data_IF_789830082010
#
_entry.id   IF_789830082010
#
_cell.length_a   1.000
_cell.length_b   1.000
_cell.length_c   1.000
_cell.angle_alpha   90.00
_cell.angle_beta   90.00
_cell.angle_gamma   90.00
#
_symmetry.space_group_name_H-M   'P 1'
#
loop_
_entity.id
_entity.type
_entity.pdbx_description
1 polymer ?
#
# COMPACT_ATOMS: atom_id res chain seq x y z
N UNK A 1 -4.93 -25.67 10.74
CA UNK A 1 -5.20 -25.08 9.36
C UNK A 1 -3.25 -24.64 9.02
N UNK A 2 -3.15 -24.17 7.97
CA UNK A 2 -1.83 -23.95 7.45
C UNK A 2 -1.51 -23.18 6.60
N UNK A 3 -0.65 -22.54 7.29
CA UNK A 3 -0.29 -20.54 7.20
C UNK A 3 0.78 -20.71 6.36
N UNK A 4 0.81 -20.23 5.06
CA UNK A 4 2.10 -20.10 4.02
C UNK A 4 3.08 -19.21 5.30
N UNK A 5 4.56 -20.01 5.21
CA UNK A 5 5.56 -19.19 5.99
C UNK A 5 6.15 -18.18 5.09
N UNK A 6 6.55 -17.07 6.21
CA UNK A 6 6.68 -15.42 5.79
C UNK A 6 8.31 -15.47 5.93
N UNK A 7 8.71 -16.37 6.38
CA UNK A 7 10.42 -16.53 6.67
C UNK A 7 11.25 -16.18 5.43
N UNK A 8 12.38 -15.17 5.92
CA UNK A 8 13.01 -15.07 4.70
C UNK A 8 13.59 -15.95 3.81
N UNK A 9 13.94 -17.13 4.65
CA UNK A 9 14.18 -18.62 3.56
C UNK A 9 13.11 -18.99 2.95
N UNK A 10 11.77 -18.64 2.82
CA UNK A 10 10.36 -18.84 2.10
C UNK A 10 10.50 -17.93 0.93
N UNK A 11 10.97 -16.62 0.76
CA UNK A 11 10.83 -15.73 -0.17
C UNK A 11 11.28 -15.97 -1.12
N UNK A 12 11.08 -15.62 -2.43
CA UNK A 12 11.43 -16.15 -3.60
C UNK A 12 11.52 -14.85 -4.66
N UNK A 13 12.22 -14.31 -5.34
CA UNK A 13 12.31 -13.65 -6.30
C UNK A 13 11.64 -14.17 -7.51
N UNK A 14 10.49 -13.76 -8.14
CA UNK A 14 10.03 -14.06 -9.42
C UNK A 14 9.98 -13.50 -10.56
N UNK A 15 11.34 -14.00 -11.30
CA UNK A 15 11.87 -13.18 -12.54
C UNK A 15 10.65 -12.77 -13.72
N UNK A 16 9.72 -13.85 -14.32
CA UNK A 16 8.59 -13.41 -14.81
C UNK A 16 7.97 -12.06 -14.21
N UNK A 17 6.88 -12.51 -12.54
CA UNK A 17 6.71 -11.26 -11.82
C UNK A 17 7.71 -10.07 -11.45
N UNK A 18 8.74 -9.85 -11.62
CA UNK A 18 9.76 -9.07 -11.51
C UNK A 18 9.87 -8.30 -10.53
N UNK A 19 8.84 -9.25 -8.85
CA UNK A 19 8.67 -8.94 -7.80
C UNK A 19 9.09 -10.34 -6.67
N UNK A 20 9.36 -9.70 -5.44
CA UNK A 20 9.16 -11.09 -4.59
C UNK A 20 8.27 -11.74 -4.10
N UNK A 21 7.74 -12.93 -4.08
CA UNK A 21 6.51 -13.92 -4.04
C UNK A 21 6.87 -15.12 -2.74
N UNK A 22 6.08 -15.34 -2.51
CA UNK A 22 6.26 -16.28 -1.03
C UNK A 22 6.50 -17.70 -1.67
N UNK A 23 7.38 -18.79 -1.64
CA UNK A 23 7.37 -20.17 -1.96
C UNK A 23 6.59 -20.74 -0.92
N UNK A 24 6.83 -22.13 -1.02
CA UNK A 24 5.69 -23.16 -1.23
C UNK A 24 5.72 -23.75 0.53
N UNK A 25 6.35 -23.20 1.46
CA UNK A 25 6.76 -23.91 2.64
C UNK A 25 5.40 -23.33 3.25
N UNK A 26 4.91 -24.22 4.19
CA UNK A 26 4.15 -23.79 5.04
C UNK A 26 3.94 -24.51 6.59
N UNK A 27 4.05 -23.45 7.66
CA UNK A 27 3.47 -23.88 8.96
C UNK A 27 1.79 -23.85 9.34
N UNK A 28 2.15 -25.34 9.87
CA UNK A 28 0.94 -25.90 10.85
C UNK A 28 0.14 -24.93 12.45
N UNK A 29 -0.49 -24.28 12.40
CA UNK A 29 -1.36 -23.78 13.58
C UNK A 29 -2.30 -24.59 14.27
N UNK A 30 -2.70 -25.28 15.18
CA UNK A 30 -3.36 -26.00 15.33
C UNK A 30 -3.70 -25.93 17.26
N UNK A 31 -5.24 -25.94 17.69
CA UNK A 31 -5.48 -25.92 18.63
C UNK A 31 -4.92 -26.64 19.74
N UNK A 32 -4.60 -27.92 18.96
CA UNK A 32 -4.34 -29.03 20.08
C UNK A 32 -2.57 -28.56 21.11
N UNK A 33 -1.83 -28.07 20.27
CA UNK A 33 -0.43 -27.53 20.51
C UNK A 33 -0.78 -26.10 21.69
N UNK A 34 -0.38 -26.08 22.71
CA UNK A 34 -0.51 -25.68 24.14
C UNK A 34 0.20 -24.31 23.17
N UNK A 35 1.55 -24.25 23.23
CA UNK A 35 2.47 -23.12 22.19
C UNK A 35 1.51 -22.64 21.39
N UNK A 36 0.29 -23.01 20.31
CA UNK A 36 0.58 -22.16 19.27
C UNK A 36 -1.33 -21.85 20.16
N UNK A 37 -1.73 -22.02 20.62
CA UNK A 37 -2.90 -21.69 21.32
C UNK A 37 -3.12 -20.43 21.16
N UNK A 38 -2.70 -19.56 21.62
CA UNK A 38 -2.58 -17.95 21.55
C UNK A 38 -2.86 -17.43 20.45
N UNK A 39 -1.86 -17.51 19.51
CA UNK A 39 -2.02 -17.51 18.06
C UNK A 39 -3.00 -18.09 17.05
N UNK A 40 -2.89 -19.20 17.74
CA UNK A 40 -4.25 -19.75 17.04
C UNK A 40 -6.09 -19.13 17.13
N UNK A 41 -6.18 -18.55 18.30
CA UNK A 41 -7.15 -17.89 19.29
C UNK A 41 -7.32 -16.45 18.43
N UNK A 42 -6.21 -15.65 18.55
CA UNK A 42 -5.93 -14.44 17.86
C UNK A 42 -6.38 -14.47 16.38
N UNK A 43 -5.78 -15.72 15.47
CA UNK A 43 -6.20 -15.46 14.23
C UNK A 43 -7.39 -15.61 13.85
N UNK A 44 -8.34 -16.21 14.75
CA UNK A 44 -9.78 -16.91 14.42
C UNK A 44 -10.61 -15.74 14.64
N UNK A 45 -10.16 -15.23 15.80
CA UNK A 45 -10.31 -13.83 16.63
C UNK A 45 -10.69 -12.58 15.39
N UNK A 46 -9.38 -12.56 14.78
CA UNK A 46 -9.45 -11.29 13.41
C UNK A 46 -10.02 -12.24 12.64
N UNK A 47 -10.39 -13.06 12.09
CA UNK A 47 -11.32 -13.73 10.74
C UNK A 47 -12.89 -13.25 10.88
N UNK A 48 -13.26 -13.52 12.24
CA UNK A 48 -14.60 -13.28 12.64
C UNK A 48 -14.47 -11.42 12.79
N UNK A 49 -13.71 -10.76 13.47
CA UNK A 49 -13.80 -9.53 12.85
C UNK A 49 -13.42 -9.04 11.62
N UNK A 50 -12.86 -9.24 10.91
CA UNK A 50 -12.66 -8.93 9.43
C UNK A 50 -14.23 -9.10 8.71
N UNK A 51 -14.32 -10.61 8.88
CA UNK A 51 -16.01 -10.63 9.10
C UNK A 51 -17.19 -10.04 8.69
N UNK A 52 -16.78 -9.44 10.46
CA UNK A 52 -18.40 -8.67 10.85
C UNK A 52 -17.55 -7.09 10.21
N UNK A 53 -16.37 -6.69 9.72
CA UNK A 53 -16.06 -5.44 8.80
C UNK A 53 -16.51 -5.31 7.83
N UNK A 54 -16.66 -6.65 7.12
CA UNK A 54 -16.83 -6.90 5.46
C UNK A 54 -18.45 -6.85 5.60
N UNK A 55 -19.26 -7.45 6.88
CA UNK A 55 -20.62 -7.15 6.47
C UNK A 55 -21.32 -6.02 6.77
N UNK A 56 -21.01 -5.36 7.90
CA UNK A 56 -21.61 -3.53 8.27
C UNK A 56 -20.96 -2.75 7.05
N UNK A 57 -19.45 -2.77 6.57
CA UNK A 57 -19.37 -2.25 5.23
C UNK A 57 -18.82 -1.14 6.04
N UNK A 58 -17.81 -1.38 7.23
CA UNK A 58 -16.83 -0.35 7.93
C UNK A 58 -15.93 -0.56 8.00
N UNK A 59 -14.79 0.55 7.96
CA UNK A 59 -13.37 0.29 8.00
C UNK A 59 -12.99 0.30 9.53
N UNK A 60 -11.75 -0.10 9.36
CA UNK A 60 -11.17 -0.14 10.77
C UNK A 60 -9.65 0.27 10.69
N UNK A 61 -9.10 1.13 11.18
CA UNK A 61 -7.73 1.02 11.06
C UNK A 61 -6.85 -0.21 11.66
N UNK A 62 -5.70 -0.50 11.67
CA UNK A 62 -4.30 -1.55 12.22
C UNK A 62 -4.67 -1.36 13.69
N UNK A 63 -4.30 0.12 13.96
CA UNK A 63 -4.51 0.22 15.15
C UNK A 63 -5.96 -0.08 16.06
N UNK A 64 -7.10 0.52 15.12
CA UNK A 64 -8.00 -0.25 16.06
C UNK A 64 -8.62 -1.66 16.34
N UNK A 65 -7.71 -1.94 15.29
CA UNK A 65 -7.99 -3.84 15.33
C UNK A 65 -7.23 -4.13 16.88
N UNK A 66 -6.40 -3.69 17.20
CA UNK A 66 -5.56 -3.75 18.40
C UNK A 66 -6.27 -3.46 19.63
N UNK A 67 -7.04 -2.02 19.17
CA UNK A 67 -7.46 -1.92 20.57
C UNK A 67 -8.79 -2.33 20.74
N UNK A 68 -9.85 -2.96 19.66
CA UNK A 68 -10.98 -3.50 19.80
C UNK A 68 -11.08 -4.80 19.99
N UNK A 69 -9.37 -5.64 20.01
CA UNK A 69 -8.85 -6.91 20.83
C UNK A 69 -9.82 -7.56 22.27
N UNK A 70 -9.01 -5.89 22.76
CA UNK A 70 -9.16 -5.92 24.20
C UNK A 70 -10.63 -6.13 24.69
N UNK A 71 -11.72 -5.88 23.95
CA UNK A 71 -13.03 -5.68 24.25
C UNK A 71 -13.69 -7.16 24.62
N UNK A 72 -13.08 -8.12 23.43
CA UNK A 72 -12.92 -9.75 23.67
C UNK A 72 -12.40 -10.22 24.14
N UNK A 73 -11.70 -9.72 25.75
CA UNK A 73 -10.60 -10.26 26.13
C UNK A 73 -9.64 -11.07 25.14
N UNK A 74 -9.03 -10.85 23.46
CA UNK A 74 -8.59 -11.55 23.20
C UNK A 74 -6.84 -10.66 23.47
N UNK A 75 -5.92 -10.75 23.77
CA UNK A 75 -5.02 -10.03 24.20
C UNK A 75 -3.77 -10.42 23.59
N UNK A 76 -3.18 -9.16 22.80
CA UNK A 76 -1.74 -8.93 21.95
C UNK A 76 -0.68 -8.45 23.16
N UNK A 77 0.32 -8.42 22.79
CA UNK A 77 1.48 -7.99 23.66
C UNK A 77 1.63 -6.45 23.38
N UNK A 78 1.60 -6.17 21.97
CA UNK A 78 1.82 -5.39 21.08
C UNK A 78 0.92 -4.77 19.86
N UNK A 79 0.98 -3.36 19.00
CA UNK A 79 0.26 -3.44 17.95
C UNK A 79 0.98 -4.51 16.60
N UNK A 80 2.32 -4.32 17.36
CA UNK A 80 3.65 -5.33 16.06
C UNK A 80 3.00 -6.90 15.81
N UNK A 81 2.37 -7.43 16.86
CA UNK A 81 1.91 -9.18 17.34
C UNK A 81 0.47 -8.70 16.31
N UNK A 82 -0.33 -8.27 16.86
CA UNK A 82 -1.64 -8.01 16.26
C UNK A 82 -1.39 -7.68 14.57
N UNK A 83 -0.95 -6.58 13.89
CA UNK A 83 0.03 -6.48 12.57
C UNK A 83 0.09 -7.95 11.91
N UNK A 84 0.70 -8.72 12.99
CA UNK A 84 1.49 -10.08 12.34
C UNK A 84 0.43 -11.09 12.19
N UNK A 85 -0.71 -11.13 13.06
CA UNK A 85 -1.43 -11.80 13.29
C UNK A 85 -2.41 -11.56 12.22
N UNK A 86 -3.06 -10.22 11.24
CA UNK A 86 -3.48 -9.26 10.80
C UNK A 86 -2.41 -10.06 8.95
N UNK A 87 -1.20 -9.81 8.92
CA UNK A 87 -0.70 -10.50 7.62
C UNK A 87 -0.74 -11.71 7.84
N UNK A 88 -0.60 -12.65 8.75
CA UNK A 88 -1.60 -14.09 8.44
C UNK A 88 -2.34 -14.47 8.06
N UNK A 89 -3.29 -13.87 8.36
CA UNK A 89 -4.44 -13.79 7.52
C UNK A 89 -5.19 -13.43 6.48
N UNK A 90 -4.25 -12.36 6.10
CA UNK A 90 -4.20 -12.19 4.63
C UNK A 90 -3.29 -13.13 3.96
N UNK A 91 -2.60 -13.79 4.28
CA UNK A 91 -1.99 -14.83 3.66
C UNK A 91 -2.80 -16.01 3.64
N UNK A 92 -3.52 -16.21 4.67
CA UNK A 92 -4.70 -17.41 4.36
C UNK A 92 -5.36 -17.11 3.12
N UNK A 93 -5.79 -16.01 3.42
CA UNK A 93 -7.13 -15.97 2.58
C UNK A 93 -6.74 -15.27 1.38
N UNK A 94 -5.13 -15.14 0.97
CA UNK A 94 -4.70 -14.83 -0.01
C UNK A 94 -5.29 -13.16 -0.82
N UNK A 95 -5.48 -12.58 0.03
CA UNK A 95 -6.35 -11.75 -0.15
C UNK A 95 -5.50 -10.49 0.68
N UNK A 96 -5.72 -9.23 0.43
CA UNK A 96 -5.08 -7.95 1.38
C UNK A 96 -6.32 -7.24 2.14
N UNK A 97 -5.66 -7.14 3.13
CA UNK A 97 -6.67 -6.34 4.55
C UNK A 97 -7.37 -5.45 3.96
N UNK A 98 -7.31 -4.46 3.13
CA UNK A 98 -7.95 -3.59 2.09
C UNK A 98 -9.52 -4.13 1.48
N UNK A 99 -9.51 -5.72 1.61
CA UNK A 99 -11.22 -6.51 1.22
C UNK A 99 -11.34 -6.86 2.05
N UNK A 100 -11.06 -6.98 3.05
CA UNK A 100 -11.58 -7.25 4.63
C UNK A 100 -11.82 -6.05 5.48
N UNK A 101 -11.41 -4.77 4.91
CA UNK A 101 -11.74 -3.23 5.61
C UNK A 101 -10.90 -3.07 6.38
N UNK A 102 -9.54 -3.55 6.80
CA UNK A 102 -8.84 -2.86 7.49
C UNK A 102 -7.76 -2.20 6.54
N UNK A 103 -7.25 -0.80 6.64
CA UNK A 103 -6.57 0.47 6.75
C UNK A 103 -5.39 0.61 7.15
N UNK A 104 -4.36 1.07 6.94
CA UNK A 104 -3.39 1.59 7.48
C UNK A 104 -3.95 2.88 7.46
N UNK A 105 -3.15 3.86 8.68
CA UNK A 105 -3.31 5.40 8.59
C UNK A 105 -3.15 5.97 7.32
N UNK A 106 -3.64 6.93 7.16
CA UNK A 106 -3.35 7.34 5.28
C UNK A 106 -2.53 8.78 5.95
N UNK A 107 -0.88 8.67 4.84
CA UNK A 107 -0.26 9.45 4.99
C UNK A 107 0.28 9.79 3.34
N UNK A 108 -0.50 9.25 2.66
CA UNK A 108 -0.24 9.74 1.37
C UNK A 108 -0.94 10.59 0.78
N UNK A 109 -0.36 11.16 -0.55
CA UNK A 109 -1.56 12.32 -0.86
C UNK A 109 -1.58 12.05 -2.74
N UNK A 110 -2.48 12.47 -3.12
CA UNK A 110 -1.94 12.28 -4.99
C UNK A 110 -3.05 14.21 -5.31
N UNK A 111 -2.37 14.31 -6.47
CA UNK A 111 -2.70 15.95 -6.92
C UNK A 111 -2.64 15.84 -8.56
N UNK A 112 -3.28 15.88 -9.52
CA UNK A 112 -2.67 16.35 -10.95
C UNK A 112 -4.64 15.77 -11.33
N UNK A 113 -4.20 16.19 -12.55
CA UNK A 113 -5.58 15.90 -13.63
C UNK A 113 -5.56 14.85 -13.61
N UNK A 114 -6.25 13.86 -13.09
CA UNK A 114 -7.40 12.99 -12.85
C UNK A 114 -8.93 12.86 -12.40
N UNK A 115 -9.68 12.43 -13.17
CA UNK A 115 -11.03 12.17 -13.01
C UNK A 115 -11.39 10.64 -12.20
N UNK A 116 -11.74 10.90 -11.10
CA UNK A 116 -12.19 9.54 -10.50
C UNK A 116 -13.37 9.76 -10.16
N UNK A 117 -14.15 8.30 -10.19
CA UNK A 117 -16.00 8.28 -9.75
C UNK A 117 -15.73 7.47 -8.19
N UNK A 118 -16.28 7.85 -7.85
CA UNK A 118 -16.76 6.93 -6.10
C UNK A 118 -17.34 6.13 -6.31
N UNK A 119 -17.27 5.13 -5.50
CA UNK A 119 -17.74 3.43 -5.94
C UNK A 119 -18.22 3.45 -4.02
N UNK A 120 -17.64 3.88 -3.18
CA UNK A 120 -18.32 3.64 -1.65
C UNK A 120 -19.63 4.51 -1.17
N UNK A 121 -20.52 3.59 -0.32
CA UNK A 121 -21.59 4.31 0.11
C UNK A 121 -22.35 5.32 0.35
N UNK A 122 -23.10 5.82 -0.39
CA UNK A 122 -23.49 6.83 0.06
C UNK A 122 -22.56 8.29 -1.33
N UNK A 123 -21.77 7.86 -2.26
CA UNK A 123 -21.17 8.77 -2.75
C UNK A 123 -20.71 8.18 -4.16
N UNK A 124 -21.58 6.98 -4.25
CA UNK A 124 -21.24 6.54 -6.12
C UNK A 124 -22.13 7.42 -6.81
N UNK A 125 -21.16 7.34 -8.36
CA UNK A 125 -21.41 7.87 -9.07
C UNK A 125 -20.74 9.41 -9.22
N UNK A 126 -20.59 10.00 -7.86
CA UNK A 126 -19.98 11.12 -8.08
C UNK A 126 -18.72 11.50 -8.52
N UNK A 127 -17.93 12.09 -9.04
CA UNK A 127 -16.78 12.37 -10.09
C UNK A 127 -16.15 13.27 -9.37
N UNK A 128 -14.89 13.36 -9.14
CA UNK A 128 -14.05 14.67 -8.69
C UNK A 128 -12.45 14.35 -9.83
N UNK A 129 -12.59 15.56 -9.92
CA UNK A 129 -10.91 15.79 -10.41
C UNK A 129 -9.90 16.35 -9.50
N UNK A 130 -8.90 15.61 -9.48
CA UNK A 130 -7.66 15.35 -7.93
C UNK A 130 -6.93 17.06 -8.25
N UNK A 131 -7.10 17.71 -9.22
CA UNK A 131 -6.62 19.11 -9.66
C UNK A 131 -7.34 20.18 -8.87
N UNK A 132 -8.63 19.96 -8.41
CA UNK A 132 -9.03 21.12 -7.68
C UNK A 132 -8.64 21.38 -6.51
N UNK A 133 -7.39 20.63 -5.40
CA UNK A 133 -7.82 20.64 -3.96
C UNK A 133 -5.99 21.10 -4.37
N UNK A 134 -5.50 22.02 -3.49
CA UNK A 134 -3.62 22.45 -3.98
C UNK A 134 -2.98 21.63 -3.08
N UNK A 135 -3.67 21.23 -1.75
CA UNK A 135 -2.56 20.57 -0.98
C UNK A 135 -2.68 18.75 -1.56
N UNK A 136 -3.95 18.72 -2.32
CA UNK A 136 -3.84 17.23 -2.83
C UNK A 136 -5.35 16.83 -2.06
N UNK A 137 -5.39 15.22 -2.20
CA UNK A 137 -6.42 13.87 -2.00
C UNK A 137 -5.55 13.27 -1.15
N UNK A 138 -6.22 12.90 -0.03
CA UNK A 138 -5.41 11.54 1.00
C UNK A 138 -5.39 10.60 0.04
N UNK A 139 -4.46 9.08 -0.32
CA UNK A 139 -4.97 7.72 -0.74
C UNK A 139 -5.68 7.20 0.53
N UNK A 140 -6.98 7.45 0.49
CA UNK A 140 -7.46 6.25 1.50
C UNK A 140 -8.13 5.44 0.88
N UNK A 141 -9.51 4.36 1.31
CA UNK A 141 -10.03 3.63 0.86
C UNK A 141 -10.86 3.80 0.01
N UNK A 142 -11.06 5.44 -0.08
CA UNK A 142 -12.69 5.51 -1.07
C UNK A 142 -11.46 6.22 -2.40
N UNK A 143 -10.55 6.55 -2.27
CA UNK A 143 -9.29 6.75 -3.58
C UNK A 143 -9.02 5.39 -3.92
N UNK A 144 -8.72 4.29 -3.33
CA UNK A 144 -8.11 3.20 -3.56
C UNK A 144 -9.48 2.00 -4.53
N UNK A 145 -10.68 2.31 -3.91
CA UNK A 145 -12.09 1.78 -4.87
C UNK A 145 -12.20 2.47 -5.90
N UNK A 146 -11.84 3.83 -6.08
CA UNK A 146 -12.37 4.60 -6.81
C UNK A 146 -12.41 4.09 -8.40
N UNK A 147 -13.15 4.55 -9.29
CA UNK A 147 -13.28 4.15 -10.73
C UNK A 147 -12.43 5.12 -11.69
N UNK A 148 -11.20 4.88 -11.95
CA UNK A 148 -9.86 6.15 -12.89
C UNK A 148 -10.98 6.43 -14.13
N UNK A 149 -11.46 7.34 -14.13
CA UNK A 149 -12.43 7.71 -15.38
C UNK A 149 -11.93 8.29 -16.50
N UNK A 150 -10.63 9.23 -16.50
CA UNK A 150 -10.32 10.28 -17.40
C UNK A 150 -9.00 11.01 -16.95
N UNK A 151 -8.21 11.22 -17.80
CA UNK A 151 -6.87 12.24 -17.41
C UNK A 151 -6.27 12.33 -18.70
N UNK A 152 -5.40 13.67 -18.75
CA UNK A 152 -4.93 14.27 -19.72
C UNK A 152 -3.16 14.13 -19.37
N UNK A 153 -2.75 13.08 -18.35
CA UNK A 153 -1.52 13.02 -18.05
C UNK A 153 -0.96 12.18 -18.53
N UNK A 154 0.73 12.45 -18.83
CA UNK A 154 1.41 11.11 -19.49
C UNK A 154 2.01 10.52 -18.44
N UNK A 155 2.11 11.01 -17.38
CA UNK A 155 3.20 10.02 -16.27
C UNK A 155 2.52 10.25 -15.03
N UNK A 156 3.07 9.19 -14.23
CA UNK A 156 3.15 9.63 -12.70
C UNK A 156 4.34 9.48 -12.18
N UNK A 157 4.62 10.70 -11.22
CA UNK A 157 5.94 11.19 -10.44
C UNK A 157 5.35 10.73 -8.81
N UNK A 158 6.07 9.53 -8.42
CA UNK A 158 6.04 9.61 -6.93
C UNK A 158 6.87 9.85 -6.35
N UNK A 159 6.72 10.63 -5.27
CA UNK A 159 7.91 11.68 -4.56
C UNK A 159 8.14 11.13 -2.93
N UNK A 160 8.78 10.83 -2.32
CA UNK A 160 8.95 10.15 -1.17
C UNK A 160 8.61 11.42 0.20
N UNK A 161 8.53 12.97 -0.08
CA UNK A 161 8.91 13.82 0.62
C UNK A 161 7.10 14.65 0.46
N UNK A 162 6.87 15.10 1.35
CA UNK A 162 5.68 16.21 1.54
C UNK A 162 6.29 17.28 1.02
N UNK A 163 7.04 17.50 1.73
CA UNK A 163 7.77 19.18 1.48
C UNK A 163 8.10 19.64 -0.12
N UNK A 164 8.30 18.29 -0.73
CA UNK A 164 8.70 18.19 -2.14
C UNK A 164 7.43 18.29 -2.83
N UNK A 165 6.54 17.15 -2.52
CA UNK A 165 5.41 17.33 -2.91
C UNK A 165 4.29 18.80 -3.07
N UNK A 166 4.67 19.38 -2.31
CA UNK A 166 3.71 20.45 -1.99
C UNK A 166 4.37 21.79 -2.92
N UNK A 167 6.11 21.97 -3.23
CA UNK A 167 6.79 22.27 -4.07
C UNK A 167 6.69 22.47 -5.40
N UNK A 168 6.45 21.12 -5.67
CA UNK A 168 5.90 20.56 -6.66
C UNK A 168 4.24 21.23 -7.83
N UNK A 169 3.40 21.37 -6.32
CA UNK A 169 2.08 21.50 -7.27
C UNK A 169 2.16 22.87 -7.36
N UNK A 170 2.99 23.93 -6.01
CA UNK A 170 3.11 25.27 -6.25
C UNK A 170 3.93 25.72 -7.48
N UNK A 171 4.97 24.88 -8.21
CA UNK A 171 5.53 25.11 -9.06
C UNK A 171 5.03 24.31 -10.52
N UNK A 172 3.85 24.26 -10.09
CA UNK A 172 3.15 23.23 -11.32
C UNK A 172 3.81 22.37 -12.39
N UNK A 173 4.42 21.48 -11.73
CA UNK A 173 4.82 20.43 -12.19
C UNK A 173 4.10 19.64 -12.73
N UNK A 174 3.00 19.35 -12.19
CA UNK A 174 1.88 18.59 -13.00
C UNK A 174 1.23 19.34 -14.66
N UNK A 175 1.71 20.63 -14.64
CA UNK A 175 0.87 20.95 -16.01
C UNK A 175 2.12 21.32 -16.90
N UNK A 176 3.41 21.64 -16.08
CA UNK A 176 4.64 21.15 -16.95
C UNK A 176 4.94 20.00 -17.44
N UNK A 177 4.66 19.02 -17.39
CA UNK A 177 5.09 17.69 -17.16
C UNK A 177 4.12 16.60 -17.85
N UNK A 178 2.89 17.16 -17.62
CA UNK A 178 1.65 16.73 -17.94
C UNK A 178 1.52 15.06 -17.17
N UNK A 179 1.78 15.34 -15.58
CA UNK A 179 2.34 14.57 -14.81
C UNK A 179 0.56 14.63 -13.47
N UNK A 180 0.59 13.35 -13.28
CA UNK A 180 0.14 12.75 -11.67
C UNK A 180 1.12 13.03 -10.80
N UNK A 181 1.27 13.44 -9.63
CA UNK A 181 2.11 13.63 -8.45
C UNK A 181 1.46 13.07 -7.60
N UNK A 182 2.13 12.18 -6.66
CA UNK A 182 1.82 11.29 -5.76
C UNK A 182 2.82 11.61 -4.76
N UNK A 183 2.51 12.01 -3.49
CA UNK A 183 3.37 11.73 -1.94
C UNK A 183 3.52 10.64 -1.61
N UNK A 184 4.41 10.11 -1.68
CA UNK A 184 4.34 8.66 -0.80
C UNK A 184 4.37 8.28 0.94
N UNK A 185 4.68 9.58 1.05
CA UNK A 185 4.78 9.80 2.73
C UNK A 185 5.79 9.07 3.48
N UNK A 186 7.20 9.17 3.09
CA UNK A 186 7.93 8.44 3.08
C UNK A 186 8.06 6.73 2.24
N UNK A 187 7.75 5.62 3.24
CA UNK A 187 7.79 4.27 2.83
C UNK A 187 6.36 4.07 2.30
N UNK A 188 6.04 3.81 0.81
CA UNK A 188 4.92 3.71 0.62
C UNK A 188 3.74 2.72 0.46
N UNK A 189 3.15 3.21 1.09
CA UNK A 189 2.10 2.31 2.00
C UNK A 189 1.32 1.43 1.07
N UNK A 190 0.63 0.25 1.07
CA UNK A 190 0.02 -0.39 0.10
C UNK A 190 -1.21 -0.30 -0.77
N UNK A 191 -2.20 0.90 -0.58
CA UNK A 191 -2.73 1.64 -0.81
C UNK A 191 -1.93 2.74 -2.08
N UNK A 192 -1.24 3.27 -1.71
CA UNK A 192 -0.25 3.99 -2.44
C UNK A 192 -0.05 3.16 -4.15
N UNK A 193 0.57 1.95 -3.31
CA UNK A 193 1.35 0.89 -4.27
C UNK A 193 -0.09 0.40 -5.42
N UNK A 194 -1.31 0.49 -4.87
CA UNK A 194 -1.98 -0.15 -5.51
C UNK A 194 -2.66 0.85 -6.62
N UNK A 195 -2.74 1.71 -6.23
CA UNK A 195 -3.20 3.53 -6.63
C UNK A 195 -1.90 3.37 -8.08
N UNK A 196 -0.47 3.32 -7.68
CA UNK A 196 0.48 3.44 -8.55
C UNK A 196 -0.05 2.33 -9.89
N UNK A 197 0.08 0.92 -9.66
CA UNK A 197 -0.20 -0.67 -10.45
C UNK A 197 -1.41 0.11 -11.46
N UNK A 198 -2.68 0.64 -10.63
CA UNK A 198 -3.67 0.84 -11.44
C UNK A 198 -3.41 2.04 -12.12
N UNK A 199 -3.40 3.08 -12.09
CA UNK A 199 -2.34 4.06 -12.90
C UNK A 199 -1.79 3.52 -13.86
N UNK A 200 -0.50 2.62 -13.92
CA UNK A 200 -0.07 2.23 -14.91
C UNK A 200 -1.02 1.09 -15.46
N UNK A 201 -1.47 -0.14 -15.24
CA UNK A 201 -1.98 -0.98 -15.93
C UNK A 201 -3.47 -0.19 -16.70
N UNK A 202 -3.95 0.16 -15.95
CA UNK A 202 -5.61 0.45 -16.33
C UNK A 202 -5.89 2.19 -17.22
N UNK A 203 -4.66 2.63 -17.10
CA UNK A 203 -4.68 4.15 -17.45
C UNK A 203 -3.36 4.39 -18.25
N UNK A 204 -2.39 3.36 -18.44
CA UNK A 204 -1.15 3.43 -19.45
C UNK A 204 0.24 4.05 -18.86
N UNK A 205 -0.05 4.58 -17.74
CA UNK A 205 0.77 6.05 -17.34
C UNK A 205 2.11 5.26 -17.01
N UNK A 206 3.42 5.99 -17.48
CA UNK A 206 4.59 5.51 -17.11
C UNK A 206 4.53 6.01 -15.49
N UNK A 207 5.53 5.19 -14.12
CA UNK A 207 5.65 5.48 -13.17
C UNK A 207 7.05 5.90 -13.32
N UNK A 208 7.43 6.91 -12.65
CA UNK A 208 8.71 7.61 -12.61
C UNK A 208 8.89 7.82 -10.93
N UNK A 209 9.96 7.68 -10.26
CA UNK A 209 9.98 7.57 -8.40
C UNK A 209 11.46 8.71 -8.94
N UNK A 210 11.36 9.71 -7.50
CA UNK A 210 12.26 10.74 -6.90
C UNK A 210 12.01 10.03 -5.25
N UNK A 211 13.12 9.92 -5.26
CA UNK A 211 13.25 9.68 -3.61
C UNK A 211 14.46 10.30 -2.93
N UNK A 212 15.31 10.41 -2.29
CA UNK A 212 16.40 10.68 -0.95
C UNK A 212 17.23 9.75 -1.70
N UNK A 213 18.34 10.88 -1.96
CA UNK A 213 19.92 10.33 -2.68
C UNK A 213 20.81 8.80 -1.60
N UNK A 214 19.81 8.42 -0.63
CA UNK A 214 20.07 7.74 0.19
C UNK A 214 20.03 6.11 -0.23
N UNK A 215 20.55 5.38 0.96
CA UNK A 215 20.38 3.56 1.04
C UNK A 215 18.36 3.81 1.25
N UNK A 216 17.76 4.51 2.29
CA UNK A 216 16.15 4.27 2.23
C UNK A 216 15.47 4.66 0.82
N UNK A 217 16.30 5.93 0.33
CA UNK A 217 15.39 6.12 -0.73
C UNK A 217 15.14 5.29 -2.17
N UNK A 218 16.93 4.45 -2.25
CA UNK A 218 17.00 3.72 -3.05
C UNK A 218 15.82 2.23 -2.79
N UNK A 219 15.77 2.15 -1.08
CA UNK A 219 14.93 0.59 -1.15
C UNK A 219 13.36 1.01 -1.02
N UNK A 220 12.63 2.77 -1.00
CA UNK A 220 11.46 2.93 -1.04
C UNK A 220 11.29 2.62 -2.64
N UNK A 221 12.26 2.66 -3.60
CA UNK A 221 12.04 3.11 -5.19
C UNK A 221 11.91 1.86 -5.58
N UNK A 222 12.98 0.59 -4.79
CA UNK A 222 12.91 -0.95 -5.10
C UNK A 222 11.50 -1.48 -4.43
N UNK A 223 11.04 -0.97 -3.57
CA UNK A 223 10.17 -1.97 -2.57
C UNK A 223 8.45 -1.37 -3.84
N UNK A 224 8.72 -0.35 -4.66
CA UNK A 224 7.26 0.23 -6.12
C UNK A 224 8.00 -0.89 -7.15
N UNK A 225 9.21 -1.49 -7.35
CA UNK A 225 9.21 -1.84 -8.34
C UNK A 225 8.93 -3.44 -7.97
N UNK A 226 9.71 -3.60 -7.10
CA UNK A 226 9.73 -5.12 -7.04
C UNK A 226 8.95 -5.90 -5.38
N UNK A 227 8.39 -4.97 -4.62
CA UNK A 227 7.52 -5.51 -3.75
C UNK A 227 8.60 -5.68 -2.40
N UNK A 228 8.34 -5.90 -1.41
CA UNK A 228 8.94 -5.94 -0.08
C UNK A 228 8.50 -7.57 0.26
N UNK A 229 9.58 -8.03 1.19
CA UNK A 229 9.39 -9.42 1.90
C UNK A 229 8.13 -9.69 2.44
N UNK A 230 7.84 -8.06 3.47
CA UNK A 230 6.85 -7.92 4.15
C UNK A 230 5.43 -8.44 3.39
N UNK A 231 5.23 -8.17 1.91
CA UNK A 231 4.17 -8.50 1.46
C UNK A 231 4.11 -9.07 0.03
N UNK A 232 5.18 -10.35 0.58
CA UNK A 232 5.47 -11.14 -0.71
C UNK A 232 4.50 -12.04 -1.03
N UNK A 233 2.86 -12.40 -0.28
CA UNK A 233 2.21 -13.02 0.09
C UNK A 233 0.94 -12.40 -0.97
N UNK A 234 0.89 -10.90 -1.45
CA UNK A 234 0.22 -10.57 -2.04
C UNK A 234 0.34 -10.07 -3.31
N UNK A 235 0.38 -9.91 -4.68
CA UNK A 235 0.19 -9.83 -5.59
C UNK A 235 -0.67 -8.14 -5.89
N UNK A 236 -0.36 -7.31 -7.49
CA UNK A 236 -1.17 -6.03 -7.55
C UNK A 236 -0.15 -5.02 -6.79
N UNK A 237 0.89 -4.91 -6.27
CA UNK A 237 1.49 -3.80 -5.35
C UNK A 237 2.71 -3.16 -5.66
N UNK A 238 3.17 -3.87 -7.48
CA UNK A 238 4.56 -3.85 -7.84
C UNK A 238 4.63 -3.13 -9.06
N UNK A 239 5.07 -2.21 -9.45
CA UNK A 239 4.75 -1.66 -10.55
C UNK A 239 6.88 -1.89 -11.38
N UNK A 240 7.02 -3.10 -12.06
CA UNK A 240 8.61 -3.36 -11.68
C UNK A 240 9.33 -2.62 -13.47
N UNK A 241 8.27 -1.79 -13.84
CA UNK A 241 8.45 -1.21 -15.03
C UNK A 241 8.72 0.51 -15.06
N UNK A 242 8.37 0.99 -13.67
CA UNK A 242 8.90 2.00 -12.46
C UNK A 242 10.34 2.27 -13.20
N UNK A 243 10.61 3.68 -13.09
CA UNK A 243 11.99 4.15 -13.38
C UNK A 243 12.17 4.86 -12.17
N UNK A 244 13.61 4.48 -11.78
CA UNK A 244 13.60 5.46 -10.65
C UNK A 244 14.55 6.73 -10.98
N UNK A 245 13.94 7.72 -10.80
CA UNK A 245 14.83 9.00 -11.49
C UNK A 245 16.28 9.53 -10.92
N UNK A 246 16.40 9.10 -9.36
CA UNK A 246 17.08 9.65 -8.35
C UNK A 246 16.38 9.85 -7.24
N UNK A 247 17.41 10.68 -6.33
CA UNK A 247 18.42 11.64 -6.19
C UNK A 247 19.68 10.00 -6.55
N UNK A 248 20.19 10.46 -7.70
CA UNK A 248 21.39 9.61 -7.23
C UNK A 248 22.70 10.03 -6.76
N UNK A 249 23.48 9.51 -6.20
CA UNK A 249 24.65 9.69 -5.34
C UNK A 249 25.69 10.50 -6.75
N UNK A 250 25.58 10.46 -8.08
CA UNK A 250 26.20 10.94 -9.04
C UNK A 250 25.38 12.69 -9.19
N UNK A 251 24.42 12.78 -8.88
CA UNK A 251 23.62 14.15 -9.08
C UNK A 251 24.00 14.85 -7.58
N UNK A 252 24.31 14.32 -6.44
CA UNK A 252 24.99 14.86 -5.34
C UNK A 252 25.78 15.78 -5.28
N UNK A 253 27.01 15.09 -6.51
CA UNK A 253 28.18 15.32 -6.89
C UNK A 253 28.11 16.09 -7.63
N UNK A 254 27.33 16.65 -8.43
CA UNK A 254 26.83 17.47 -9.67
C UNK A 254 26.80 18.67 -9.55
N UNK A 255 25.86 18.41 -8.61
CA UNK A 255 25.05 19.55 -8.53
C UNK A 255 25.21 20.51 -6.57
N UNK A 256 26.01 19.55 -5.90
CA UNK A 256 26.50 19.90 -4.64
C UNK A 256 24.99 20.11 -4.04
N UNK A 257 24.62 19.24 -4.08
CA UNK A 257 23.59 18.81 -2.86
C UNK A 257 24.17 18.74 -1.23
#
# INVERSE_FOLDING_TARGET
>A
FSIPNRSISNIIYDKKLRQYVLGTNTSLRSSRNSSQLRSFTQLLWLAFFANKLTHEKKSSTLRDVYYSSQAFAVDFEDQGESDNIIVDLEAVLSQPREDFYVFPEERSSIFGDLTIEYTIPGYEGKTQNLSSHPDGYAIGPSMTSAELVDTSAELVIAIEKGGLFTRFVEEQVDKKFKSIIINTGGQAPRSTRTLLKRLHDEMGLPVVILTDGDVYGEHIAMVIKSGSANAAHLKGLTVPDAKWMGVWATDIDKFKL
#
